data_IF_258973732287
#
_entry.id   IF_258973732287
#
_cell.length_a   1.000
_cell.length_b   1.000
_cell.length_c   1.000
_cell.angle_alpha   90.00
_cell.angle_beta   90.00
_cell.angle_gamma   90.00
#
_symmetry.space_group_name_H-M   'P 1'
#
loop_
_entity.id
_entity.type
_entity.pdbx_description
1 polymer ?
#
# COMPACT_ATOMS: atom_id res chain seq x y z
N UNK A 1 3.88 -14.39 0.50
CA UNK A 1 3.47 -13.30 1.06
C UNK A 1 1.79 -13.62 0.86
N UNK A 2 1.60 -14.28 1.60
CA UNK A 2 -0.10 -14.64 1.69
C UNK A 2 -0.82 -13.05 2.14
N UNK A 3 -0.23 -12.59 3.27
CA UNK A 3 -0.73 -11.74 4.20
C UNK A 3 -1.09 -10.48 3.37
N UNK A 4 -0.01 -10.07 2.00
CA UNK A 4 -0.14 -8.58 1.08
C UNK A 4 -1.46 -8.88 0.71
N UNK A 5 -1.76 -10.15 0.06
CA UNK A 5 -2.66 -10.39 -0.73
C UNK A 5 -3.78 -10.62 -0.10
N UNK A 6 -3.97 -10.82 1.17
CA UNK A 6 -5.15 -10.64 1.47
C UNK A 6 -5.75 -9.40 2.20
N UNK A 7 -4.24 -8.62 2.48
CA UNK A 7 -5.31 -7.39 2.68
C UNK A 7 -4.88 -6.45 1.72
N UNK A 8 -4.53 -7.00 0.72
CA UNK A 8 -5.59 -5.95 -0.86
C UNK A 8 -6.49 -6.59 -1.07
N UNK A 9 -6.97 -7.95 -0.87
CA UNK A 9 -8.55 -8.15 -1.32
C UNK A 9 -9.24 -7.50 -0.06
N UNK A 10 -8.60 -7.34 0.79
CA UNK A 10 -9.48 -6.92 2.26
C UNK A 10 -9.59 -5.22 1.66
N UNK A 11 -8.55 -4.78 1.53
CA UNK A 11 -8.71 -3.28 1.31
C UNK A 11 -9.55 -3.35 0.11
N UNK A 12 -9.40 -3.81 -1.01
CA UNK A 12 -10.83 -4.13 -2.24
C UNK A 12 -11.95 -3.87 -1.74
N UNK A 13 -12.26 -4.90 -1.22
CA UNK A 13 -13.90 -5.09 -0.78
C UNK A 13 -14.25 -4.14 0.36
N UNK A 14 -13.69 -3.69 1.26
CA UNK A 14 -13.28 -2.74 2.24
C UNK A 14 -13.65 -1.24 1.58
N UNK A 15 -12.81 -1.15 1.05
CA UNK A 15 -13.12 0.79 0.33
C UNK A 15 -13.02 0.54 -0.88
N UNK A 16 -14.46 0.40 -1.46
CA UNK A 16 -15.06 0.06 -2.89
C UNK A 16 -15.02 1.26 -4.05
N UNK A 17 -14.57 2.95 -2.59
CA UNK A 17 -14.45 4.10 -3.92
C UNK A 17 -12.65 4.05 -4.10
N UNK A 18 -11.91 3.35 -3.66
CA UNK A 18 -10.65 3.33 -4.12
C UNK A 18 -10.16 2.38 -5.65
N UNK A 19 -9.49 2.87 -6.31
CA UNK A 19 -9.07 2.54 -7.83
C UNK A 19 -8.61 1.39 -7.55
N UNK A 20 -8.52 -0.24 -7.77
CA UNK A 20 -8.03 -1.16 -7.67
C UNK A 20 -5.94 -0.88 -7.88
N UNK A 21 -5.71 -0.51 -8.82
CA UNK A 21 -4.55 -0.09 -9.53
C UNK A 21 -3.79 0.65 -8.55
N UNK A 22 -4.56 2.05 -8.21
CA UNK A 22 -3.54 2.63 -6.95
C UNK A 22 -3.34 1.98 -5.82
N UNK A 23 -4.24 1.44 -4.98
CA UNK A 23 -3.92 0.58 -4.42
C UNK A 23 -3.01 -0.81 -4.14
N UNK A 24 -2.91 -1.69 -5.47
CA UNK A 24 -2.06 -2.10 -5.80
C UNK A 24 -0.69 -1.59 -6.62
N UNK A 25 -0.35 -0.50 -6.42
CA UNK A 25 1.07 0.54 -6.69
C UNK A 25 1.26 1.08 -4.87
N UNK A 26 0.49 1.15 -4.60
CA UNK A 26 1.25 1.38 -3.01
C UNK A 26 0.93 0.51 -2.49
N UNK A 27 0.56 -0.82 -2.61
CA UNK A 27 0.57 -2.25 -1.86
C UNK A 27 2.62 -2.91 -2.42
N UNK A 28 2.67 -2.70 -3.30
CA UNK A 28 4.02 -2.80 -4.61
C UNK A 28 5.04 -2.51 -3.31
N UNK A 29 4.59 -0.91 -3.41
CA UNK A 29 5.78 0.58 -2.41
C UNK A 29 5.90 -0.16 -0.45
N UNK A 30 4.54 -0.61 -0.26
CA UNK A 30 4.36 -1.05 0.96
C UNK A 30 5.58 -1.96 1.02
N UNK A 31 5.40 -3.32 0.45
CA UNK A 31 6.35 -4.73 0.48
C UNK A 31 7.68 -4.66 0.28
N UNK A 32 7.77 -3.29 -0.93
CA UNK A 32 9.52 -3.04 -1.08
C UNK A 32 9.76 -2.62 0.39
N UNK A 33 9.24 -1.96 0.66
CA UNK A 33 9.47 -0.97 2.08
C UNK A 33 9.71 -1.99 3.69
N UNK A 34 8.64 -3.10 3.34
CA UNK A 34 8.59 -4.06 4.35
C UNK A 34 10.02 -5.16 4.44
N UNK A 35 10.44 -5.11 3.16
CA UNK A 35 11.38 -6.20 2.29
C UNK A 35 12.51 -5.01 2.95
N UNK A 36 12.33 -4.27 3.73
CA UNK A 36 13.86 -3.18 4.26
C UNK A 36 14.65 -2.45 3.23
N UNK A 37 14.03 -2.37 2.20
CA UNK A 37 14.15 -1.00 1.63
C UNK A 37 13.74 0.31 2.42
N UNK A 38 14.85 1.16 1.88
CA UNK A 38 15.12 2.42 2.51
C UNK A 38 13.99 3.63 2.01
N UNK A 39 13.32 4.18 2.75
CA UNK A 39 12.09 4.86 2.40
C UNK A 39 12.49 6.17 1.67
N UNK A 40 13.69 6.17 1.05
CA UNK A 40 13.64 6.54 -0.55
C UNK A 40 13.64 6.73 -1.60
N UNK A 41 12.79 7.44 -2.38
CA UNK A 41 12.02 7.33 -3.89
C UNK A 41 13.30 6.47 -4.51
N UNK A 42 14.78 6.41 -4.90
CA UNK A 42 15.10 5.70 -5.76
C UNK A 42 15.78 4.37 -4.80
N UNK A 43 15.44 4.22 -3.52
CA UNK A 43 15.57 2.82 -2.90
C UNK A 43 14.93 1.86 -3.38
N UNK A 44 13.16 2.56 -2.70
CA UNK A 44 11.94 1.59 -2.94
C UNK A 44 12.05 1.45 -4.60
N UNK A 45 12.41 2.36 -5.41
CA UNK A 45 12.02 2.12 -6.90
C UNK A 45 12.54 1.22 -7.55
N UNK A 46 14.28 0.76 -6.38
CA UNK A 46 15.31 -0.23 -7.19
C UNK A 46 14.52 -1.35 -6.47
N UNK A 47 14.03 -1.53 -5.54
CA UNK A 47 13.36 -3.14 -4.62
C UNK A 47 12.06 -3.37 -4.48
N UNK A 48 11.54 -2.50 -5.91
CA UNK A 48 10.16 -3.20 -6.45
C UNK A 48 10.09 -4.47 -7.34
N UNK A 49 9.88 -5.19 -7.19
CA UNK A 49 9.61 -6.94 -7.41
C UNK A 49 9.03 -6.51 -8.89
N UNK A 50 9.61 -5.75 -10.12
CA UNK A 50 8.69 -5.75 -11.15
C UNK A 50 9.93 -5.81 -12.20
N UNK A 51 9.82 -6.77 -13.31
CA UNK A 51 10.17 -6.72 -14.99
C UNK A 51 10.38 -5.73 -15.34
N UNK A 52 10.56 -4.47 -14.68
CA UNK A 52 11.20 -3.25 -15.37
C UNK A 52 12.59 -2.85 -15.08
N UNK A 53 13.17 -1.44 -15.95
CA UNK A 53 13.98 -1.37 -15.77
C UNK A 53 14.33 -0.43 -14.73
N UNK A 54 15.48 -0.26 -13.59
CA UNK A 54 15.53 0.48 -12.35
C UNK A 54 15.05 1.95 -12.37
N UNK A 55 14.79 2.56 -13.90
CA UNK A 55 14.53 3.92 -14.60
C UNK A 55 12.74 3.82 -14.18
N UNK A 56 12.28 3.13 -14.71
CA UNK A 56 11.15 2.92 -14.67
C UNK A 56 10.32 2.73 -13.30
N UNK A 57 11.11 1.86 -12.40
CA UNK A 57 10.71 1.66 -11.24
C UNK A 57 10.37 2.56 -10.51
N UNK A 58 11.81 3.62 -10.53
CA UNK A 58 11.88 4.59 -9.59
C UNK A 58 10.73 5.90 -10.03
N UNK A 59 10.17 5.54 -11.05
CA UNK A 59 9.36 6.66 -11.69
C UNK A 59 8.01 6.24 -11.21
N UNK A 60 7.80 4.53 -11.35
CA UNK A 60 6.85 4.60 -10.92
C UNK A 60 6.30 4.73 -9.39
N UNK A 61 7.36 4.70 -8.49
CA UNK A 61 7.59 5.10 -7.34
C UNK A 61 7.16 7.06 -6.74
N UNK A 62 7.68 7.57 -8.15
CA UNK A 62 7.47 8.93 -8.02
C UNK A 62 6.43 9.25 -7.91
N UNK A 63 5.75 8.52 -9.35
CA UNK A 63 4.15 8.39 -9.75
C UNK A 63 2.96 8.38 -8.87
N UNK A 64 3.30 7.19 -7.77
CA UNK A 64 2.70 6.62 -6.50
C UNK A 64 2.47 8.03 -5.50
N UNK A 65 3.84 8.46 -5.17
CA UNK A 65 4.15 9.78 -4.42
C UNK A 65 3.33 11.06 -4.70
N UNK A 66 3.45 11.11 -5.99
CA UNK A 66 2.99 12.47 -6.50
C UNK A 66 1.39 11.98 -6.67
N UNK A 67 0.73 10.90 -6.78
CA UNK A 67 -0.36 10.89 -6.77
C UNK A 67 -1.53 11.47 -5.92
N UNK A 68 -2.13 12.89 -6.49
CA UNK A 68 -3.14 13.47 -5.87
C UNK A 68 -4.46 12.75 -5.45
N UNK A 69 -5.03 11.76 -6.02
CA UNK A 69 -6.35 10.86 -5.68
C UNK A 69 -6.14 10.08 -4.65
N UNK A 70 -4.86 9.16 -3.99
CA UNK A 70 -4.07 9.00 -3.43
C UNK A 70 -4.45 9.21 -2.15
N UNK A 71 -3.41 10.28 -2.31
CA UNK A 71 -3.48 11.70 -1.34
C UNK A 71 -5.10 11.96 -0.65
N UNK A 72 -5.77 11.86 -1.12
CA UNK A 72 -7.37 12.27 -1.02
C UNK A 72 -7.69 10.86 -0.06
N UNK A 73 -7.09 10.52 -0.74
CA UNK A 73 -7.90 8.82 -0.08
C UNK A 73 -7.45 8.48 1.00
N UNK A 74 -5.88 8.52 1.49
CA UNK A 74 -5.11 8.52 2.27
C UNK A 74 -6.08 8.16 4.02
N UNK A 75 -6.97 9.41 4.40
CA UNK A 75 -7.81 9.45 5.45
C UNK A 75 -8.32 7.94 5.84
N UNK A 76 -9.53 7.97 4.49
CA UNK A 76 -9.93 6.69 4.66
C UNK A 76 -9.69 5.48 4.82
N UNK A 77 -8.14 5.70 4.05
CA UNK A 77 -7.23 3.93 4.23
C UNK A 77 -6.85 4.27 5.56
N UNK A 78 -6.24 5.09 6.34
CA UNK A 78 -5.97 5.26 7.35
C UNK A 78 -6.88 5.08 8.94
N UNK A 79 -8.34 5.85 8.35
CA UNK A 79 -9.50 5.27 9.34
C UNK A 79 -10.05 3.92 9.27
N UNK A 80 -10.33 2.97 8.11
CA UNK A 80 -9.95 1.97 7.94
C UNK A 80 -9.62 0.91 8.74
N UNK A 81 -8.32 1.41 8.94
CA UNK A 81 -7.09 0.37 9.15
C UNK A 81 -7.75 0.58 11.18
N UNK A 82 -7.63 1.99 11.52
CA UNK A 82 -7.70 2.10 12.76
C UNK A 82 -9.17 1.05 13.40
N UNK A 83 -10.45 1.56 12.54
CA UNK A 83 -11.03 0.76 13.19
C UNK A 83 -11.30 -0.62 12.58
N UNK A 84 -10.25 -1.36 12.01
CA UNK A 84 -10.33 -2.71 11.91
C UNK A 84 -9.42 -3.03 13.41
N UNK A 85 -8.47 -2.29 13.54
CA UNK A 85 -7.58 -2.78 14.83
C UNK A 85 -8.52 -1.98 16.12
N UNK A 86 -9.31 -1.23 16.16
CA UNK A 86 -10.30 -0.92 17.36
C UNK A 86 -11.51 -2.23 17.50
N UNK A 87 -11.56 -3.06 16.47
CA UNK A 87 -12.44 -3.92 16.33
C UNK A 87 -12.13 -5.18 16.89
N UNK A 88 -10.64 -5.67 16.60
CA UNK A 88 -9.96 -6.50 17.13
C UNK A 88 -9.45 -6.21 18.18
N UNK A 89 -9.23 -5.34 18.73
CA UNK A 89 -8.64 -4.54 20.30
C UNK A 89 -9.92 -5.13 21.29
N UNK A 90 -11.02 -4.59 20.71
CA UNK A 90 -12.49 -4.73 21.66
C UNK A 90 -13.18 -6.23 21.54
N UNK A 91 -11.92 -7.07 20.99
CA UNK A 91 -12.72 -8.79 20.82
C UNK A 91 -11.48 -9.57 20.85
N UNK A 92 -10.77 -9.76 22.08
CA UNK A 92 -10.21 -10.84 22.59
C UNK A 92 -9.83 -10.99 24.15
N UNK A 93 -11.06 -11.11 25.27
CA UNK A 93 -11.14 -12.37 26.19
C UNK A 93 -12.24 -12.38 26.75
N UNK A 94 -13.24 -12.96 25.63
CA UNK A 94 -14.16 -13.64 26.17
C UNK A 94 -14.11 -15.34 25.17
#
# INVERSE_FOLDING_TARGET
>A
MRDIQILQDTLTNQCPTIHKKRLHSLLLATQSSLDGADLTLSKLGRSLDVRTTAKHAIKRVDRLLGNAQLQREKDEIYKWHANLMAELGTGTFR
#
